data_IF_509357483902
#
_entry.id   IF_509357483902
#
_cell.length_a   1.000
_cell.length_b   1.000
_cell.length_c   1.000
_cell.angle_alpha   90.00
_cell.angle_beta   90.00
_cell.angle_gamma   90.00
#
_symmetry.space_group_name_H-M   'P 1'
#
loop_
_entity.id
_entity.type
_entity.pdbx_description
1 polymer ?
#
# COMPACT_ATOMS: atom_id res chain seq x y z
N UNK A 1 -15.49 6.41 -6.63
CA UNK A 1 -14.24 7.20 -6.63
C UNK A 1 -13.21 6.65 -5.62
N UNK A 2 -12.17 6.48 -5.95
CA UNK A 2 -11.39 5.63 -5.22
C UNK A 2 -10.27 6.34 -4.82
N UNK A 3 -9.83 6.37 -3.54
CA UNK A 3 -8.67 6.83 -2.76
C UNK A 3 -7.51 5.48 -2.70
N UNK A 4 -6.24 5.91 -3.21
CA UNK A 4 -5.58 4.75 -3.14
C UNK A 4 -4.19 4.85 -2.24
N UNK A 5 -4.10 5.07 -1.38
CA UNK A 5 -3.03 4.73 0.04
C UNK A 5 -1.93 4.26 -0.22
N UNK A 6 -0.66 4.66 -0.20
CA UNK A 6 0.59 3.93 0.01
C UNK A 6 1.08 4.12 0.88
N UNK A 7 1.34 2.85 1.58
CA UNK A 7 2.13 3.60 3.21
C UNK A 7 3.90 3.73 3.21
N UNK A 8 4.65 4.77 3.68
CA UNK A 8 6.02 4.38 3.68
C UNK A 8 6.40 5.85 4.42
N UNK A 9 7.90 5.85 4.42
CA UNK A 9 8.02 7.33 5.42
C UNK A 9 8.41 8.31 4.51
N UNK A 10 8.61 9.38 4.52
CA UNK A 10 9.15 10.69 3.45
C UNK A 10 10.78 10.39 4.35
N UNK A 11 11.53 10.80 3.16
CA UNK A 11 12.89 11.14 3.08
C UNK A 11 14.01 9.83 2.55
N UNK A 12 14.86 10.62 2.36
CA UNK A 12 15.63 9.87 1.35
C UNK A 12 16.97 8.33 1.82
N UNK A 13 16.59 8.63 3.60
CA UNK A 13 16.79 7.02 4.12
C UNK A 13 16.09 6.36 3.96
N UNK A 14 14.82 6.53 4.01
CA UNK A 14 13.73 5.31 3.71
C UNK A 14 13.58 4.75 2.91
N UNK A 15 14.19 5.12 1.36
CA UNK A 15 13.59 5.13 -0.08
C UNK A 15 14.40 3.39 -0.16
N UNK A 16 13.47 2.80 -0.47
CA UNK A 16 13.63 0.95 -1.26
C UNK A 16 13.86 0.74 0.37
N UNK A 17 13.60 0.57 1.84
CA UNK A 17 13.19 -0.29 2.71
C UNK A 17 12.18 -0.72 2.50
N UNK A 18 11.66 -2.06 3.73
CA UNK A 18 10.71 -2.86 3.78
C UNK A 18 9.71 -1.62 4.27
N UNK A 19 9.88 -1.01 4.75
CA UNK A 19 8.40 0.30 5.15
C UNK A 19 7.98 0.87 4.04
N UNK A 20 8.51 0.74 3.20
CA UNK A 20 8.05 1.36 1.94
C UNK A 20 7.18 1.24 0.66
N UNK A 21 7.25 -0.14 0.71
CA UNK A 21 6.25 -0.81 -0.58
C UNK A 21 5.28 -0.47 -0.94
N UNK A 22 4.40 0.48 -0.03
CA UNK A 22 3.30 0.99 -0.64
C UNK A 22 3.72 2.47 -1.30
N UNK A 23 4.76 3.11 -0.96
CA UNK A 23 5.15 4.23 -1.83
C UNK A 23 5.91 3.80 -3.08
N UNK A 24 6.57 3.16 -2.95
CA UNK A 24 7.10 2.21 -4.13
C UNK A 24 5.99 1.63 -5.24
N UNK A 25 4.97 1.28 -4.51
CA UNK A 25 3.64 0.61 -5.64
C UNK A 25 2.90 2.05 -5.84
N UNK A 26 2.85 3.27 -5.40
CA UNK A 26 2.34 3.93 -5.83
C UNK A 26 3.47 4.94 -6.99
N UNK A 27 4.55 4.77 -7.02
CA UNK A 27 5.20 5.57 -7.58
C UNK A 27 5.11 4.98 -8.57
N UNK A 28 5.31 3.74 -9.21
CA UNK A 28 4.94 2.60 -10.23
C UNK A 28 3.59 2.93 -10.98
N UNK A 29 2.50 3.19 -10.11
CA UNK A 29 1.39 3.79 -10.59
C UNK A 29 1.21 4.92 -11.30
N UNK A 30 2.18 5.69 -10.61
CA UNK A 30 2.25 7.32 -11.46
C UNK A 30 3.27 7.20 -12.53
N UNK A 31 3.89 6.44 -12.71
CA UNK A 31 4.49 6.33 -14.06
C UNK A 31 4.29 5.51 -14.61
N UNK A 32 3.32 4.74 -14.32
CA UNK A 32 2.77 3.53 -15.69
C UNK A 32 1.49 4.40 -16.38
N UNK A 33 0.75 5.72 -15.57
CA UNK A 33 -0.50 5.75 -15.91
C UNK A 33 0.13 7.29 -16.23
N UNK A 34 1.48 7.79 -16.15
CA UNK A 34 1.65 9.34 -16.56
C UNK A 34 1.10 10.64 -15.62
N UNK A 35 0.77 9.68 -14.39
CA UNK A 35 -0.02 10.73 -13.62
C UNK A 35 1.05 11.80 -12.61
N UNK A 36 0.44 13.58 -13.36
CA UNK A 36 1.12 14.71 -12.83
C UNK A 36 0.94 14.68 -11.19
N UNK A 37 2.07 14.44 -10.37
CA UNK A 37 2.36 14.78 -9.06
C UNK A 37 1.97 16.10 -8.61
N UNK A 38 0.70 16.05 -8.64
CA UNK A 38 -0.27 17.39 -8.12
C UNK A 38 0.15 18.52 -7.33
N UNK A 39 0.63 17.88 -5.80
CA UNK A 39 1.01 18.80 -4.79
C UNK A 39 0.91 18.04 -3.41
N UNK A 40 0.90 18.88 -2.77
CA UNK A 40 0.86 18.57 -1.37
C UNK A 40 -0.86 18.79 -0.70
N UNK A 41 -1.17 17.87 -0.14
CA UNK A 41 -2.56 17.98 0.42
C UNK A 41 -2.90 17.63 1.79
N UNK A 42 -3.46 17.70 2.76
CA UNK A 42 -3.56 17.24 4.12
C UNK A 42 -2.41 16.63 4.34
N UNK A 43 -1.22 17.17 4.57
CA UNK A 43 -0.07 16.57 4.78
C UNK A 43 -0.06 14.74 3.85
N UNK A 44 0.10 14.54 2.54
CA UNK A 44 -0.07 14.29 1.79
C UNK A 44 0.45 14.23 0.11
N UNK A 45 1.52 13.78 -0.54
CA UNK A 45 1.83 14.16 -1.82
C UNK A 45 0.32 13.30 -2.26
N UNK A 46 -0.50 13.84 -3.36
CA UNK A 46 -1.50 13.07 -4.37
C UNK A 46 -1.39 13.21 -5.66
N UNK A 47 -2.15 12.61 -6.53
CA UNK A 47 -2.69 12.66 -7.81
C UNK A 47 -3.42 12.24 -8.04
N UNK A 48 -4.29 12.98 -9.18
CA UNK A 48 -5.61 12.42 -9.77
C UNK A 48 -5.44 11.77 -11.25
N UNK A 49 -6.31 10.67 -11.25
CA UNK A 49 -6.12 9.82 -12.39
C UNK A 49 -7.73 9.34 -12.70
N UNK A 50 -7.98 8.84 -14.42
CA UNK A 50 -8.51 8.10 -14.25
C UNK A 50 -8.12 6.50 -14.24
N UNK A 51 -8.14 5.04 -13.77
CA UNK A 51 -7.39 3.94 -13.42
C UNK A 51 -8.75 3.20 -13.60
N UNK A 52 -9.05 1.73 -15.11
CA UNK A 52 -9.85 1.40 -15.05
C UNK A 52 -11.09 1.46 -15.24
N UNK A 53 -10.96 2.71 -15.69
CA UNK A 53 -12.54 3.53 -15.62
C UNK A 53 -13.64 4.16 -14.42
N UNK A 54 -12.53 4.29 -13.65
CA UNK A 54 -12.62 4.76 -12.26
C UNK A 54 -11.84 6.35 -12.22
N UNK A 55 -12.57 6.97 -11.71
CA UNK A 55 -11.89 7.82 -10.80
C UNK A 55 -11.09 7.81 -9.59
N UNK A 56 -9.64 8.04 -9.59
CA UNK A 56 -9.02 7.43 -8.55
C UNK A 56 -8.16 8.87 -8.20
N UNK A 57 -7.70 8.86 -6.59
CA UNK A 57 -6.99 9.65 -6.00
C UNK A 57 -5.35 8.77 -5.91
N UNK A 58 -4.57 8.87 -6.21
CA UNK A 58 -3.59 8.68 -5.37
C UNK A 58 -2.56 8.79 -4.65
N UNK A 59 -2.05 8.58 -3.41
CA UNK A 59 -1.93 9.64 -2.22
C UNK A 59 -0.63 8.41 -1.84
N UNK A 60 0.70 9.39 -0.91
CA UNK A 60 1.63 8.81 -0.22
C UNK A 60 1.83 10.03 1.02
N UNK A 61 1.13 9.42 2.50
CA UNK A 61 0.88 9.85 3.23
C UNK A 61 2.75 10.29 3.64
N UNK A 62 2.75 11.44 4.36
CA UNK A 62 4.06 12.24 4.58
C UNK A 62 4.34 12.63 5.89
N UNK A 63 3.28 11.63 6.65
CA UNK A 63 2.83 12.01 8.29
C UNK A 63 3.67 11.35 9.06
N UNK A 64 4.89 10.20 8.73
CA UNK A 64 5.21 9.20 8.96
C UNK A 64 4.51 7.92 9.12
N UNK A 65 5.07 6.89 9.57
CA UNK A 65 4.04 5.39 9.31
C UNK A 65 3.49 5.18 10.28
N UNK A 66 3.69 5.40 11.93
CA UNK A 66 2.68 5.89 13.10
C UNK A 66 1.58 6.78 12.97
N UNK A 67 1.52 7.31 11.64
CA UNK A 67 0.38 8.92 11.84
C UNK A 67 -0.11 8.68 10.37
N UNK A 68 -0.21 7.70 9.76
CA UNK A 68 -0.98 7.18 8.34
C UNK A 68 -2.05 7.74 8.22
N UNK A 69 -2.75 7.19 8.89
CA UNK A 69 -4.28 8.06 9.30
C UNK A 69 -4.72 9.10 9.01
N UNK A 70 -3.95 10.00 9.69
CA UNK A 70 -4.29 11.66 9.99
C UNK A 70 -4.48 12.02 8.71
N UNK A 71 -3.65 12.34 7.13
CA UNK A 71 -3.73 12.42 5.73
C UNK A 71 -5.02 11.63 5.35
N UNK A 72 -5.26 10.24 5.62
CA UNK A 72 -5.92 9.64 5.06
C UNK A 72 -7.11 9.93 4.95
N UNK A 73 -7.59 9.76 6.49
CA UNK A 73 -8.85 10.26 7.14
C UNK A 73 -9.33 11.69 6.60
N UNK A 74 -8.43 12.58 6.56
CA UNK A 74 -8.90 14.09 6.43
C UNK A 74 -8.73 14.15 4.36
N UNK A 75 -8.05 13.13 3.54
CA UNK A 75 -8.35 13.07 2.21
C UNK A 75 -9.35 12.29 1.83
N UNK A 76 -10.08 11.04 2.95
CA UNK A 76 -11.40 10.23 2.86
C UNK A 76 -12.43 10.75 2.96
N UNK A 77 -12.55 11.91 3.97
CA UNK A 77 -13.42 13.21 4.31
C UNK A 77 -13.76 14.42 3.14
N UNK A 78 -12.83 14.77 3.17
CA UNK A 78 -12.69 16.31 1.81
C UNK A 78 -13.53 15.67 0.42
N UNK A 79 -12.76 13.82 -0.15
CA UNK A 79 -13.69 13.75 -1.11
C UNK A 79 -14.25 12.85 -0.93
N UNK A 80 -15.41 12.59 -0.21
CA UNK A 80 -16.32 12.02 0.40
C UNK A 80 -16.40 10.29 -0.36
N UNK A 81 -15.18 9.97 0.63
CA UNK A 81 -14.68 8.59 0.08
C UNK A 81 -15.10 7.76 1.14
N UNK A 82 -16.16 6.72 0.50
CA UNK A 82 -16.44 5.73 1.94
C UNK A 82 -15.24 4.43 2.10
N UNK A 83 -14.54 5.02 3.10
CA UNK A 83 -13.08 3.91 3.64
C UNK A 83 -13.73 2.44 3.12
N UNK A 84 -14.81 2.10 3.78
CA UNK A 84 -15.57 0.02 3.63
C UNK A 84 -15.40 0.15 2.50
N UNK A 85 -15.57 0.44 0.67
CA UNK A 85 -15.49 0.38 0.04
C UNK A 85 -14.87 1.12 -1.24
N UNK A 86 -14.34 2.25 -1.06
CA UNK A 86 -13.61 2.94 -1.65
C UNK A 86 -12.20 3.38 -1.84
N UNK A 87 -11.91 2.58 -0.40
CA UNK A 87 -10.21 3.16 0.24
C UNK A 87 -9.49 2.02 0.16
N UNK A 88 -8.56 1.85 -0.95
CA UNK A 88 -7.12 0.54 -1.16
C UNK A 88 -6.05 1.63 -0.11
N UNK A 89 -5.77 0.35 0.89
CA UNK A 89 -4.30 0.49 1.25
C UNK A 89 -3.12 -0.36 0.94
N UNK A 90 -2.37 0.16 0.76
CA UNK A 90 -1.04 -0.86 0.35
C UNK A 90 -0.06 -0.47 0.81
N UNK A 91 0.92 -1.46 1.97
CA UNK A 91 1.64 -2.13 2.49
C UNK A 91 2.36 -3.02 2.70
N UNK A 92 3.60 -3.03 3.52
CA UNK A 92 4.18 -3.80 3.93
C UNK A 92 4.02 -5.17 4.48
N UNK A 93 3.97 -6.51 4.53
CA UNK A 93 3.61 -7.64 5.59
C UNK A 93 4.72 -8.21 5.71
N UNK A 94 5.26 -8.75 7.10
CA UNK A 94 6.08 -9.37 7.34
C UNK A 94 5.68 -11.21 7.28
N UNK A 95 4.15 -11.43 7.16
CA UNK A 95 3.90 -12.54 7.51
C UNK A 95 3.77 -13.63 5.55
N UNK A 96 4.61 -12.53 4.92
CA UNK A 96 4.32 -13.10 3.81
C UNK A 96 5.89 -12.96 3.13
N UNK A 97 6.28 -13.80 2.60
CA UNK A 97 7.29 -13.70 1.58
C UNK A 97 7.61 -12.97 0.87
N UNK A 98 8.79 -12.08 0.33
CA UNK A 98 8.59 -11.39 -0.64
C UNK A 98 8.42 -12.15 -2.38
N UNK A 99 7.97 -11.74 -2.71
CA UNK A 99 7.80 -11.93 -4.20
C UNK A 99 5.69 -12.38 -3.70
N UNK A 100 5.41 -12.39 -2.82
CA UNK A 100 3.90 -12.81 -1.95
C UNK A 100 3.01 -11.39 -2.47
N UNK A 101 2.06 -11.43 -2.71
CA UNK A 101 0.73 -10.47 -3.05
C UNK A 101 -0.17 -11.10 -1.67
N UNK A 102 -1.03 -10.41 -1.01
CA UNK A 102 -2.55 -10.30 -0.54
C UNK A 102 -3.48 -9.49 -0.49
N UNK A 103 -4.83 -9.69 -0.93
CA UNK A 103 -5.66 -8.44 -0.87
C UNK A 103 -6.39 -8.96 0.16
N UNK A 104 -7.50 -8.40 0.97
CA UNK A 104 -8.50 -8.45 1.61
C UNK A 104 -9.31 -7.22 2.20
N UNK A 105 -10.73 -7.70 2.14
CA UNK A 105 -11.54 -6.83 2.01
C UNK A 105 -11.42 -6.11 3.50
N UNK A 106 -10.64 -6.83 4.47
CA UNK A 106 -10.69 -6.20 6.29
C UNK A 106 -9.90 -7.07 6.60
N UNK A 107 -9.47 -6.56 8.17
CA UNK A 107 -8.18 -7.15 8.93
C UNK A 107 -8.02 -6.52 10.20
N UNK A 108 -7.47 -7.17 11.70
CA UNK A 108 -6.64 -6.19 11.73
C UNK A 108 -5.50 -5.63 11.42
N UNK A 109 -4.60 -4.81 12.44
CA UNK A 109 -3.17 -4.38 12.00
C UNK A 109 -2.21 -5.32 12.35
N UNK A 110 -2.60 -6.16 12.51
CA UNK A 110 -1.49 -7.31 12.40
C UNK A 110 0.18 -6.69 12.90
N UNK A 111 0.01 -5.74 13.80
CA UNK A 111 1.33 -5.37 14.95
C UNK A 111 1.89 -4.24 13.62
N UNK A 112 0.83 -3.89 12.90
CA UNK A 112 1.73 -2.51 11.30
C UNK A 112 0.94 -1.44 12.10
N UNK A 113 2.15 -0.75 12.52
CA UNK A 113 1.65 0.42 13.08
C UNK A 113 0.77 1.74 12.28
N UNK A 114 1.28 1.75 10.66
CA UNK A 114 0.65 2.42 9.80
C UNK A 114 -0.98 2.37 10.22
N UNK A 115 -0.91 0.80 9.63
CA UNK A 115 -2.41 0.07 9.85
C UNK A 115 -3.40 0.31 11.05
N UNK A 116 -2.78 0.55 12.38
CA UNK A 116 -3.26 0.64 13.77
C UNK A 116 -3.95 2.03 13.40
N UNK A 117 -2.86 3.18 13.34
CA UNK A 117 -3.57 4.48 13.26
C UNK A 117 -4.77 4.83 12.10
N UNK A 118 -4.09 4.10 11.53
CA UNK A 118 -5.58 4.07 10.03
C UNK A 118 -6.89 3.57 10.64
N UNK A 119 -7.28 2.41 11.41
CA UNK A 119 -8.05 1.84 11.43
C UNK A 119 -8.69 2.48 12.89
N UNK A 120 -7.88 3.02 13.70
CA UNK A 120 -7.99 4.41 15.33
C UNK A 120 -8.62 5.40 14.47
N UNK A 121 -8.17 6.18 13.56
CA UNK A 121 -8.72 7.11 13.23
C UNK A 121 -9.88 6.95 12.01
N UNK A 122 -10.31 5.62 11.59
CA UNK A 122 -11.38 5.72 10.49
C UNK A 122 -12.35 5.06 11.38
N UNK A 123 -12.29 4.64 12.52
CA UNK A 123 -13.19 3.96 13.12
C UNK A 123 -13.62 1.99 12.52
N UNK A 124 -12.52 1.62 11.56
CA UNK A 124 -13.40 0.50 11.21
C UNK A 124 -12.03 -0.50 10.69
N UNK A 125 -12.11 -1.61 10.54
CA UNK A 125 -11.25 -2.29 9.95
C UNK A 125 -11.67 -2.90 8.76
N UNK A 126 -12.91 -2.66 8.41
CA UNK A 126 -12.89 -2.63 6.46
C UNK A 126 -13.12 -1.80 5.54
N UNK A 127 -12.06 -2.14 5.28
CA UNK A 127 -11.19 -1.12 3.52
C UNK A 127 -10.58 -2.40 3.20
N UNK A 128 -10.26 -1.83 1.46
CA UNK A 128 -9.76 -2.83 0.70
C UNK A 128 -8.01 -3.19 1.38
N UNK A 129 -7.47 -3.66 1.37
CA UNK A 129 -5.87 -4.10 1.82
C UNK A 129 -5.16 -5.00 0.84
N UNK A 130 -3.65 -4.15 0.31
CA UNK A 130 -2.84 -4.76 -0.45
C UNK A 130 -1.93 -5.03 0.06
N UNK A 131 -1.17 -6.17 0.46
CA UNK A 131 -0.64 -6.89 1.76
C UNK A 131 0.94 -7.22 0.58
N UNK A 132 2.07 -6.33 0.64
CA UNK A 132 3.28 -6.71 -0.37
C UNK A 132 4.18 -7.33 0.68
N UNK A 133 4.45 -8.55 0.44
CA UNK A 133 5.37 -9.65 1.04
C UNK A 133 6.84 -8.70 1.56
N UNK A 134 7.48 -8.75 2.76
CA UNK A 134 9.18 -8.06 2.60
C UNK A 134 9.50 -8.69 3.24
N UNK A 135 8.92 -10.70 3.82
CA UNK A 135 9.67 -11.64 4.54
C UNK A 135 9.53 -11.32 6.20
N UNK A 136 9.87 -12.65 6.77
CA UNK A 136 9.88 -13.07 7.87
C UNK A 136 11.07 -11.80 8.91
N UNK A 137 10.66 -11.29 9.88
CA UNK A 137 12.19 -10.59 10.48
C UNK A 137 12.60 -12.37 11.09
N UNK A 138 13.94 -11.45 11.23
CA UNK A 138 14.62 -12.66 12.23
C UNK A 138 14.41 -12.60 13.52
N UNK A 139 14.71 -13.43 13.92
CA UNK A 139 14.09 -13.85 15.78
C UNK A 139 14.68 -13.37 16.46
N UNK A 140 16.08 -12.49 16.37
CA UNK A 140 17.05 -11.63 17.60
C UNK A 140 16.31 -9.65 17.20
N UNK A 141 15.74 -9.90 15.89
CA UNK A 141 15.80 -8.65 15.22
C UNK A 141 15.02 -7.85 16.51
N UNK A 142 14.95 -6.56 16.32
CA UNK A 142 13.66 -5.10 16.50
C UNK A 142 13.02 -5.70 15.62
N UNK A 143 11.59 -5.14 15.40
CA UNK A 143 10.65 -5.35 14.38
C UNK A 143 11.40 -4.06 13.56
N UNK A 144 11.18 -2.70 14.55
CA UNK A 144 11.52 -1.55 13.49
C UNK A 144 12.66 -1.66 12.58
N UNK A 145 13.69 -1.84 13.29
CA UNK A 145 15.15 -1.83 12.23
C UNK A 145 15.00 -2.97 11.59
N UNK A 146 14.17 -3.91 11.24
CA UNK A 146 14.05 -5.08 10.12
C UNK A 146 13.28 -4.08 9.09
N UNK A 147 11.66 -3.25 9.66
CA UNK A 147 11.31 -2.96 8.20
C UNK A 147 11.76 -1.46 8.01
N UNK A 148 12.71 -1.15 8.41
CA UNK A 148 13.73 0.19 8.29
C UNK A 148 14.72 -0.24 7.15
N UNK A 149 14.76 -1.73 7.21
CA UNK A 149 15.76 -2.16 6.65
C UNK A 149 15.80 -1.88 5.22
N UNK A 150 16.86 -2.40 3.96
CA UNK A 150 17.02 -2.97 2.88
C UNK A 150 16.76 -4.48 2.40
N UNK A 151 16.56 -4.99 1.38
CA UNK A 151 16.17 -6.09 0.85
C UNK A 151 17.96 -6.82 0.69
N UNK A 152 17.80 -7.96 0.38
CA UNK A 152 19.19 -8.21 -0.57
C UNK A 152 18.52 -8.04 -2.05
N UNK A 153 19.89 -8.31 -2.66
CA UNK A 153 19.63 -8.32 -4.31
C UNK A 153 18.79 -9.25 -5.20
N UNK A 154 18.36 -10.15 -4.28
CA UNK A 154 18.13 -11.31 -4.74
C UNK A 154 16.43 -11.01 -4.11
N UNK A 155 15.65 -10.43 -3.06
CA UNK A 155 15.05 -10.29 -2.49
C UNK A 155 14.28 -9.14 -3.50
N UNK A 156 15.50 -8.26 -3.77
CA UNK A 156 14.87 -6.83 -4.42
C UNK A 156 14.17 -7.20 -5.76
N UNK A 157 14.82 -8.13 -6.40
CA UNK A 157 14.51 -8.67 -7.91
C UNK A 157 12.68 -9.51 -7.69
N UNK A 158 12.42 -10.06 -6.61
CA UNK A 158 11.42 -10.19 -6.36
C UNK A 158 10.09 -9.33 -5.67
N UNK A 159 10.52 -8.31 -4.77
CA UNK A 159 9.86 -7.38 -4.48
C UNK A 159 9.30 -6.68 -5.94
N UNK A 160 10.52 -6.34 -6.45
CA UNK A 160 10.02 -5.25 -8.00
C UNK A 160 8.72 -5.62 -8.60
N UNK A 161 9.47 -7.24 -8.82
CA UNK A 161 7.90 -8.09 -9.60
C UNK A 161 6.51 -7.81 -8.86
N UNK A 162 6.68 -7.64 -7.99
CA UNK A 162 5.30 -7.86 -6.56
C UNK A 162 4.93 -6.33 -6.83
N UNK A 163 6.00 -4.91 -6.54
CA UNK A 163 5.40 -4.02 -6.44
C UNK A 163 4.24 -3.34 -8.12
N UNK A 164 5.24 -4.62 -9.59
CA UNK A 164 4.32 -4.33 -10.54
C UNK A 164 2.85 -5.50 -10.08
N UNK A 165 3.09 -6.34 -9.64
CA UNK A 165 1.93 -6.91 -9.35
C UNK A 165 0.82 -6.30 -8.65
N UNK A 166 1.43 -5.30 -7.57
CA UNK A 166 0.40 -4.83 -6.62
C UNK A 166 -0.32 -3.65 -7.73
N UNK A 167 0.44 -3.11 -8.30
CA UNK A 167 -0.21 -1.86 -8.97
C UNK A 167 -1.16 -2.50 -10.05
N UNK A 168 -1.31 -3.51 -10.79
CA UNK A 168 -1.64 -4.59 -11.71
C UNK A 168 -3.39 -4.77 -10.87
N UNK A 169 -3.28 -5.16 -9.66
CA UNK A 169 -3.64 -5.54 -8.60
C UNK A 169 -4.94 -4.45 -8.44
N UNK A 170 -4.28 -2.81 -8.13
CA UNK A 170 -5.00 -1.74 -8.10
C UNK A 170 -5.99 -1.77 -9.50
N UNK A 171 -5.46 -1.79 -10.34
CA UNK A 171 -6.42 -1.85 -11.33
C UNK A 171 -6.82 -2.90 -12.20
N UNK A 172 -6.96 -3.90 -11.36
CA UNK A 172 -8.13 -5.27 -11.85
C UNK A 172 -9.12 -4.58 -10.43
N UNK A 173 -8.92 -4.01 -9.50
CA UNK A 173 -9.65 -3.77 -8.64
C UNK A 173 -10.70 -3.15 -9.02
N UNK A 174 -10.25 -1.73 -9.81
CA UNK A 174 -10.99 -0.35 -9.91
C UNK A 174 -11.64 -0.75 -11.21
N UNK A 175 -11.05 -2.09 -12.12
CA UNK A 175 -11.94 -2.21 -13.74
C UNK A 175 -13.20 -3.72 -12.90
N UNK A 176 -12.71 -4.34 -12.38
CA UNK A 176 -13.51 -5.49 -12.28
C UNK A 176 -13.95 -5.96 -10.90
N UNK A 177 -13.32 -5.27 -10.00
CA UNK A 177 -13.54 -5.24 -8.57
C UNK A 177 -12.68 -6.44 -7.93
N UNK A 178 -12.98 -5.79 -6.30
CA UNK A 178 -11.83 -6.66 -5.72
C UNK A 178 -12.16 -8.66 -5.40
N UNK A 179 -13.37 -8.81 -5.30
CA UNK A 179 -13.14 -10.18 -6.19
C UNK A 179 -12.19 -10.87 -6.64
N UNK A 180 -12.21 -10.41 -8.00
CA UNK A 180 -11.64 -10.48 -9.41
C UNK A 180 -10.27 -10.73 -9.05
N UNK A 181 -9.55 -9.79 -7.94
CA UNK A 181 -8.16 -8.88 -7.95
C UNK A 181 -7.90 -10.33 -6.62
N UNK A 182 -8.51 -10.55 -5.87
CA UNK A 182 -8.41 -11.78 -4.92
C UNK A 182 -8.36 -12.94 -5.33
N UNK A 183 -8.88 -13.46 -6.25
CA UNK A 183 -8.87 -14.72 -7.01
C UNK A 183 -8.00 -15.01 -7.82
N UNK A 184 -7.07 -13.62 -8.22
CA UNK A 184 -5.88 -13.66 -9.13
C UNK A 184 -4.28 -13.71 -8.59
N UNK A 185 -4.68 -12.96 -7.47
CA UNK A 185 -3.65 -12.55 -6.91
C UNK A 185 -2.94 -13.40 -5.37
N UNK A 186 -4.24 -13.82 -4.79
CA UNK A 186 -4.17 -14.60 -3.62
C UNK A 186 -3.29 -15.78 -3.62
N UNK A 187 -3.59 -16.43 -4.78
CA UNK A 187 -2.95 -17.82 -5.51
C UNK A 187 -1.20 -17.58 -4.53
N UNK A 188 -0.82 -18.63 -4.24
CA UNK A 188 0.47 -18.69 -4.07
C UNK A 188 1.11 -19.00 -5.22
N UNK A 189 2.01 -18.01 -5.86
CA UNK A 189 2.91 -18.82 -7.05
C UNK A 189 3.59 -19.95 -6.60
N UNK A 190 3.62 -20.46 -7.37
CA UNK A 190 4.71 -21.73 -7.44
C UNK A 190 6.08 -21.42 -7.11
N UNK A 191 6.78 -21.96 -6.23
CA UNK A 191 7.96 -22.19 -5.68
C UNK A 191 8.79 -22.57 -6.79
N UNK A 192 9.78 -21.53 -7.49
CA UNK A 192 10.33 -22.04 -8.49
C UNK A 192 12.03 -22.40 -8.10
#
# INVERSE_FOLDING_TARGET
MYLIAGLGNPGKQYEATRHNMGFDTIDCLVEKHNIPQGGVKFNAMYGKSIIGGEKAILMKPLSYMNLSGGPIQEMSSYFKIDPETELIVIYDDIDLEPGQLRIRKKGSAGGHNGIKDIIRRLGTEKFIRIRVGVGAKPKDWDLADFVLGHFSDSDRKLVDEEINDAAEAVEMILSEGVDAAMNKYNRKKPKN
#
